data_IF_679578141259
#
_entry.id   IF_679578141259
#
_cell.length_a   1.000
_cell.length_b   1.000
_cell.length_c   1.000
_cell.angle_alpha   90.00
_cell.angle_beta   90.00
_cell.angle_gamma   90.00
#
_symmetry.space_group_name_H-M   'P 1'
#
loop_
_entity.id
_entity.type
_entity.pdbx_description
1 polymer ?
#
# COMPACT_ATOMS: atom_id res chain seq x y z
N UNK A 1 -9.26 15.73 9.61
CA UNK A 1 -10.11 16.44 10.46
C UNK A 1 -9.71 17.36 11.70
N UNK A 2 -8.24 18.23 11.28
CA UNK A 2 -8.00 18.46 12.44
C UNK A 2 -8.83 18.63 14.05
N UNK A 3 -10.15 19.54 13.68
CA UNK A 3 -10.98 19.75 14.74
C UNK A 3 -11.21 18.25 15.80
N UNK A 4 -11.32 17.48 14.74
CA UNK A 4 -11.52 16.03 15.80
C UNK A 4 -10.47 15.38 16.27
N UNK A 5 -9.20 15.75 16.06
CA UNK A 5 -8.50 15.25 17.30
C UNK A 5 -8.39 16.46 18.58
N UNK A 6 -8.30 17.66 18.50
CA UNK A 6 -8.79 18.84 19.41
C UNK A 6 -9.82 18.20 20.65
N UNK A 7 -10.57 17.72 20.25
CA UNK A 7 -11.84 16.88 20.98
C UNK A 7 -11.38 16.11 21.39
N UNK A 8 -10.51 15.04 21.25
CA UNK A 8 -9.77 14.32 21.75
C UNK A 8 -8.64 14.02 22.61
N UNK A 9 -7.97 15.38 22.72
CA UNK A 9 -6.98 15.72 23.54
C UNK A 9 -5.81 15.62 23.07
N UNK A 10 -5.72 15.76 21.78
CA UNK A 10 -4.96 15.34 20.91
C UNK A 10 -3.86 17.11 20.55
N UNK A 11 -2.43 17.38 21.13
CA UNK A 11 -1.98 18.29 20.33
C UNK A 11 -1.74 18.13 19.06
N UNK A 12 -2.24 19.42 18.71
CA UNK A 12 -2.23 18.72 16.94
C UNK A 12 -0.36 18.90 16.19
N UNK A 13 -0.31 19.91 17.07
CA UNK A 13 1.90 20.23 16.70
C UNK A 13 2.37 19.46 17.61
N UNK A 14 2.04 18.54 18.55
CA UNK A 14 2.80 17.38 19.13
C UNK A 14 2.60 16.07 18.58
N UNK A 15 1.59 15.81 18.25
CA UNK A 15 1.00 14.63 17.81
C UNK A 15 1.76 14.68 15.84
N UNK A 16 2.08 15.96 15.48
CA UNK A 16 2.90 15.98 13.97
C UNK A 16 4.30 16.14 14.18
N UNK A 17 4.65 16.34 15.08
CA UNK A 17 6.11 15.99 15.27
C UNK A 17 6.58 15.07 15.94
N UNK A 18 5.47 13.94 17.00
CA UNK A 18 6.26 13.37 17.24
C UNK A 18 6.25 11.75 16.67
N UNK A 19 5.05 11.87 15.18
CA UNK A 19 5.13 11.27 14.15
C UNK A 19 6.25 11.37 13.12
N UNK A 20 6.55 12.80 12.89
CA UNK A 20 7.72 13.26 12.08
C UNK A 20 8.87 12.43 12.45
N UNK A 21 9.11 13.02 13.96
CA UNK A 21 10.48 12.37 14.27
C UNK A 21 10.92 11.08 14.29
N UNK A 22 9.74 10.22 14.92
CA UNK A 22 9.45 9.37 15.23
C UNK A 22 9.92 7.90 13.80
N UNK A 23 8.92 8.63 12.34
CA UNK A 23 8.91 7.83 11.51
C UNK A 23 10.37 8.05 10.56
N UNK A 24 10.58 9.55 10.58
CA UNK A 24 12.41 9.62 10.37
C UNK A 24 13.20 8.98 10.71
N UNK A 25 12.90 8.99 11.99
CA UNK A 25 14.04 8.36 12.87
C UNK A 25 14.71 6.61 12.31
N UNK A 26 13.65 5.89 12.38
CA UNK A 26 13.03 4.70 11.97
C UNK A 26 13.31 4.51 10.31
N UNK A 27 12.92 5.42 9.88
CA UNK A 27 12.93 4.92 8.13
C UNK A 27 14.88 5.51 7.96
N UNK A 28 15.44 6.47 8.37
CA UNK A 28 16.84 6.65 8.63
C UNK A 28 17.81 5.36 9.21
N UNK A 29 17.51 5.03 10.25
CA UNK A 29 17.68 3.61 10.41
C UNK A 29 17.88 2.34 10.03
N UNK A 30 16.92 1.97 8.55
CA UNK A 30 16.38 1.45 8.06
C UNK A 30 17.55 1.03 7.33
N UNK A 31 17.43 2.73 6.64
CA UNK A 31 18.74 2.78 5.59
C UNK A 31 20.40 2.91 5.83
N UNK A 32 20.30 3.26 7.22
CA UNK A 32 21.86 2.85 7.38
C UNK A 32 22.18 1.44 7.64
N UNK A 33 20.89 0.63 8.09
CA UNK A 33 20.99 -1.01 8.24
C UNK A 33 21.53 -1.49 6.63
N UNK A 34 20.42 -1.07 5.82
CA UNK A 34 20.70 -1.65 4.13
C UNK A 34 22.11 -1.11 3.87
N UNK A 35 22.21 0.00 3.99
CA UNK A 35 23.59 0.48 3.30
C UNK A 35 25.08 0.14 4.27
N UNK A 36 25.22 -0.41 5.66
CA UNK A 36 25.90 -1.32 6.46
C UNK A 36 26.38 -2.90 6.07
N UNK A 37 25.36 -3.33 6.28
CA UNK A 37 24.84 -4.53 6.23
C UNK A 37 24.89 -5.12 4.39
N UNK A 38 23.76 -5.06 3.61
CA UNK A 38 23.83 -6.49 2.28
C UNK A 38 24.84 -5.74 1.26
N UNK A 39 24.96 -3.97 1.65
CA UNK A 39 25.39 -3.64 0.66
C UNK A 39 27.33 -3.98 -0.02
N UNK A 40 28.00 -3.38 0.81
CA UNK A 40 29.00 -4.17 0.90
C UNK A 40 29.98 -3.18 -0.24
N UNK A 41 29.18 -2.74 -1.11
CA UNK A 41 29.99 -1.94 -2.31
C UNK A 41 28.54 -0.93 -3.22
N UNK A 42 29.09 0.22 -3.28
CA UNK A 42 27.89 0.98 -3.63
C UNK A 42 27.68 1.01 -5.03
N UNK A 43 26.59 0.47 -4.51
CA UNK A 43 25.73 -0.09 -5.66
C UNK A 43 24.39 1.19 -6.12
N UNK A 44 24.89 1.63 -7.11
CA UNK A 44 23.87 2.96 -7.85
C UNK A 44 22.57 3.51 -7.47
N UNK A 45 21.52 2.05 -6.71
CA UNK A 45 20.51 2.12 -6.29
C UNK A 45 20.33 1.57 -4.89
N UNK A 46 20.31 2.54 -3.51
CA UNK A 46 19.56 2.19 -2.47
C UNK A 46 18.74 1.74 -1.96
N UNK A 47 17.89 2.57 -2.70
CA UNK A 47 16.53 1.92 -2.63
C UNK A 47 15.77 1.42 -4.10
N UNK A 48 15.59 -0.06 -5.01
CA UNK A 48 15.22 -0.18 -5.81
C UNK A 48 13.73 -0.46 -5.81
N UNK A 49 12.86 0.31 -4.84
CA UNK A 49 11.64 0.29 -4.90
C UNK A 49 11.03 0.47 -3.62
N UNK A 50 11.78 -0.24 -2.46
CA UNK A 50 10.99 -0.39 -1.09
C UNK A 50 9.76 0.57 -1.00
N UNK A 51 10.17 1.67 -0.98
CA UNK A 51 8.92 2.53 -0.77
C UNK A 51 7.83 2.35 -1.86
N UNK A 52 7.51 1.55 -2.71
CA UNK A 52 6.43 1.58 -3.77
C UNK A 52 5.75 -0.18 -3.01
N UNK A 53 6.80 -0.93 -2.46
CA UNK A 53 6.61 -1.96 -1.66
C UNK A 53 5.77 -1.82 -0.37
N UNK A 54 6.52 -0.81 0.24
CA UNK A 54 5.59 -0.40 1.14
C UNK A 54 4.06 0.28 1.43
N UNK A 55 3.77 0.59 0.10
CA UNK A 55 2.65 0.98 -0.21
C UNK A 55 1.78 -0.11 0.09
N UNK A 56 1.95 -1.05 -0.93
CA UNK A 56 1.36 -2.21 -1.23
C UNK A 56 1.09 -3.17 0.50
N UNK A 57 2.14 -2.94 1.12
CA UNK A 57 2.29 -3.70 2.72
C UNK A 57 1.54 -3.06 3.51
N UNK A 58 1.27 -1.71 3.22
CA UNK A 58 0.62 -0.86 4.23
C UNK A 58 -1.28 -0.69 4.08
N UNK A 59 -1.55 -1.00 2.34
CA UNK A 59 -3.23 -1.52 2.07
C UNK A 59 -3.53 -2.95 2.44
N UNK A 60 -2.57 -3.96 2.19
CA UNK A 60 -2.41 -5.42 2.41
C UNK A 60 -3.27 -5.05 4.31
N UNK A 61 -1.90 -4.61 5.05
CA UNK A 61 -2.31 -4.33 6.27
C UNK A 61 -3.28 -3.89 6.71
N UNK A 62 -4.69 -3.00 5.67
CA UNK A 62 -5.25 -2.32 6.58
C UNK A 62 -5.46 -1.20 7.35
N UNK A 63 -3.99 -0.55 6.60
CA UNK A 63 -3.79 0.26 7.51
C UNK A 63 -3.71 0.92 9.10
N UNK A 64 -3.49 -0.52 9.69
CA UNK A 64 -3.14 -1.13 11.18
C UNK A 64 -1.88 -1.42 11.21
N UNK A 65 -1.24 -1.09 12.68
CA UNK A 65 0.57 -1.04 12.57
C UNK A 65 1.04 -2.79 12.64
N UNK A 66 -0.14 -3.26 13.28
CA UNK A 66 0.29 -4.66 13.52
C UNK A 66 0.00 -5.15 12.47
N UNK A 67 -1.21 -5.40 11.18
CA UNK A 67 -1.46 -6.00 10.22
C UNK A 67 -0.27 -5.35 8.89
N UNK A 68 -0.11 -4.29 9.08
CA UNK A 68 1.28 -4.17 8.04
C UNK A 68 2.75 -4.69 8.57
N UNK A 69 2.94 -4.58 9.61
CA UNK A 69 4.22 -5.77 10.00
C UNK A 69 3.74 -7.04 9.47
N UNK A 70 3.02 -7.94 9.62
CA UNK A 70 2.75 -9.41 9.02
C UNK A 70 2.62 -9.21 7.31
N UNK A 71 1.87 -8.16 7.18
CA UNK A 71 1.60 -7.89 5.45
C UNK A 71 3.51 -7.77 4.71
N UNK A 72 3.96 -6.78 5.39
CA UNK A 72 5.05 -6.54 4.99
C UNK A 72 5.92 -7.88 5.22
N UNK A 73 5.99 -8.56 6.20
CA UNK A 73 6.97 -9.67 6.05
C UNK A 73 6.56 -10.66 5.21
N UNK A 74 5.07 -10.90 4.88
CA UNK A 74 4.52 -12.04 3.57
C UNK A 74 5.12 -11.44 2.30
N UNK A 75 4.69 -10.09 1.98
CA UNK A 75 5.68 -9.37 0.76
C UNK A 75 7.05 -9.65 0.75
N UNK A 76 8.14 -9.32 1.88
CA UNK A 76 9.41 -9.55 1.40
C UNK A 76 9.50 -10.94 1.55
N UNK A 77 8.67 -11.64 1.94
CA UNK A 77 9.41 -13.11 1.25
C UNK A 77 8.95 -13.59 0.20
N UNK A 78 7.57 -13.12 -0.05
CA UNK A 78 7.62 -13.25 -1.73
C UNK A 78 8.35 -12.37 -2.91
N UNK A 79 9.03 -11.53 -2.13
CA UNK A 79 9.79 -10.72 -3.00
C UNK A 79 11.00 -11.12 -3.16
N UNK A 80 11.75 -11.56 -2.34
CA UNK A 80 13.54 -12.41 -1.75
C UNK A 80 12.84 -14.03 -2.97
N UNK A 81 11.74 -14.12 -2.35
CA UNK A 81 11.65 -16.22 -2.95
C UNK A 81 10.79 -15.29 -4.98
N UNK A 82 10.74 -14.02 -5.61
CA UNK A 82 11.17 -13.74 -6.63
C UNK A 82 12.29 -13.55 -7.66
N UNK A 83 12.97 -13.18 -6.62
CA UNK A 83 14.06 -13.11 -6.86
C UNK A 83 15.06 -13.92 -7.26
N UNK A 84 15.28 -15.03 -6.35
CA UNK A 84 16.01 -15.93 -6.58
C UNK A 84 14.87 -17.15 -7.47
N UNK A 85 13.84 -16.82 -7.73
CA UNK A 85 13.52 -17.70 -8.92
C UNK A 85 13.77 -16.95 -10.35
N UNK A 86 13.77 -15.61 -10.14
CA UNK A 86 14.43 -14.69 -11.46
C UNK A 86 16.00 -15.54 -11.64
N UNK A 87 16.58 -15.13 -10.70
CA UNK A 87 18.09 -15.35 -11.11
C UNK A 87 18.29 -16.93 -11.62
N UNK A 88 17.68 -18.00 -11.11
CA UNK A 88 17.79 -19.54 -11.15
C UNK A 88 17.13 -19.63 -12.99
N UNK A 89 15.83 -18.63 -13.35
CA UNK A 89 15.01 -18.86 -14.70
C UNK A 89 15.56 -17.68 -15.83
N UNK A 90 17.18 -17.24 -15.04
CA UNK A 90 17.89 -16.05 -15.73
C UNK A 90 17.02 -15.01 -16.57
N UNK A 91 15.93 -14.79 -15.91
CA UNK A 91 14.84 -13.49 -16.28
C UNK A 91 14.89 -11.98 -15.52
N UNK A 92 14.79 -11.18 -16.78
CA UNK A 92 14.74 -9.62 -16.26
C UNK A 92 13.91 -9.33 -14.51
N UNK A 93 14.96 -8.37 -13.89
CA UNK A 93 14.37 -7.81 -12.93
C UNK A 93 12.93 -7.37 -12.84
N UNK A 94 12.87 -6.69 -13.97
CA UNK A 94 11.31 -6.10 -14.18
C UNK A 94 10.25 -6.64 -14.20
N UNK A 95 10.37 -8.12 -14.26
CA UNK A 95 9.25 -8.70 -13.68
C UNK A 95 9.04 -8.84 -12.18
N UNK A 96 9.85 -8.62 -11.35
CA UNK A 96 9.49 -8.35 -9.94
C UNK A 96 8.54 -7.05 -9.65
N UNK A 97 8.95 -6.18 -10.63
CA UNK A 97 8.00 -4.88 -10.45
C UNK A 97 6.67 -5.18 -11.08
N UNK A 98 6.48 -5.75 -11.97
CA UNK A 98 5.28 -5.95 -12.51
C UNK A 98 4.23 -7.02 -11.97
N UNK A 99 5.09 -7.85 -10.94
CA UNK A 99 4.36 -8.94 -9.99
C UNK A 99 3.83 -7.76 -8.77
N UNK A 100 5.12 -6.68 -8.58
CA UNK A 100 4.27 -5.86 -7.49
C UNK A 100 3.14 -5.43 -7.46
N UNK A 101 2.80 -4.70 -8.64
CA UNK A 101 2.24 -3.94 -8.96
C UNK A 101 0.76 -4.76 -9.22
N UNK A 102 0.70 -5.97 -10.11
CA UNK A 102 -0.22 -7.01 -10.04
C UNK A 102 -0.70 -7.33 -8.99
N UNK A 103 -0.06 -7.63 -7.88
CA UNK A 103 -0.44 -7.74 -6.04
C UNK A 103 -1.38 -6.35 -5.88
N UNK A 104 -0.76 -4.89 -6.03
CA UNK A 104 -1.24 -4.02 -5.64
C UNK A 104 -2.31 -3.73 -6.26
N UNK A 105 -3.07 -4.29 -7.29
CA UNK A 105 -4.49 -4.11 -8.08
C UNK A 105 -5.27 -5.22 -7.46
N UNK A 106 -4.79 -6.14 -7.59
CA UNK A 106 -5.41 -7.65 -6.87
C UNK A 106 -6.24 -6.98 -5.38
N UNK A 107 -5.03 -6.61 -4.30
CA UNK A 107 -5.35 -6.03 -3.25
C UNK A 107 -6.22 -5.18 -3.07
N UNK A 108 -6.18 -3.87 -4.16
CA UNK A 108 -7.29 -2.60 -3.99
C UNK A 108 -8.55 -3.04 -5.06
N UNK A 109 -8.56 -4.17 -5.77
CA UNK A 109 -9.38 -4.73 -6.58
C UNK A 109 -10.39 -5.42 -5.24
N UNK A 110 -9.78 -6.61 -4.41
CA UNK A 110 -10.89 -6.98 -3.64
C UNK A 110 -11.01 -6.35 -2.55
N UNK A 111 -10.28 -5.27 -1.99
CA UNK A 111 -10.90 -4.10 -1.12
C UNK A 111 -11.78 -3.75 -1.39
N UNK A 112 -12.25 -2.77 -2.97
CA UNK A 112 -13.39 -2.20 -3.46
C UNK A 112 -14.25 -3.44 -3.37
N UNK A 113 -14.30 -4.11 -3.63
CA UNK A 113 -15.14 -5.29 -4.20
C UNK A 113 -15.63 -5.43 -2.49
N UNK A 114 -15.37 -5.88 -1.86
CA UNK A 114 -15.46 -5.94 0.02
C UNK A 114 -16.38 -4.76 0.69
N UNK A 115 -15.86 -3.67 0.20
CA UNK A 115 -16.41 -2.44 0.87
C UNK A 115 -17.76 -1.74 -0.20
N UNK A 116 -17.33 -1.71 -1.24
CA UNK A 116 -18.78 -1.32 -2.27
C UNK A 116 -19.22 -3.07 -2.59
N UNK A 117 -20.45 -2.91 -2.06
CA UNK A 117 -21.52 -3.80 -2.45
C UNK A 117 -21.90 -3.45 -3.90
N UNK A 118 -22.01 -3.91 -5.26
CA UNK A 118 -22.37 -3.61 -6.23
C UNK A 118 -24.16 -3.59 -6.31
N UNK A 119 -24.55 -2.24 -5.82
CA UNK A 119 -26.23 -2.10 -5.81
C UNK A 119 -26.87 -1.84 -7.54
N UNK A 120 -26.68 -3.06 -8.32
CA UNK A 120 -27.32 -2.90 -9.61
C UNK A 120 -28.70 -2.05 -9.25
N UNK A 121 -28.43 -1.12 -9.27
CA UNK A 121 -30.02 0.11 -9.23
C UNK A 121 -31.06 -0.64 -10.77
N UNK A 122 -31.92 -1.06 -10.53
CA UNK A 122 -32.58 -1.48 -11.37
C UNK A 122 -33.26 -0.31 -12.40
N UNK A 123 -32.93 0.71 -13.55
CA UNK A 123 -33.41 1.51 -14.62
C UNK A 123 -34.88 1.89 -14.77
N UNK A 124 -35.64 2.60 -13.24
CA UNK A 124 -36.65 2.94 -13.26
C UNK A 124 -37.43 3.69 -14.56
N UNK A 125 -37.90 2.50 -15.75
CA UNK A 125 -38.45 2.98 -16.98
C UNK A 125 -39.20 4.40 -16.50
N UNK A 126 -38.77 5.75 -17.37
CA UNK A 126 -39.43 6.87 -17.29
C UNK A 126 -41.17 5.89 -17.79
N UNK A 127 -42.27 6.26 -16.31
CA UNK A 127 -43.58 6.23 -16.80
C UNK A 127 -44.00 6.73 -17.85
N UNK A 128 -44.57 6.11 -19.17
CA UNK A 128 -44.72 6.34 -19.91
C UNK A 128 -45.93 7.61 -19.79
N UNK A 129 -45.61 8.92 -20.67
CA UNK A 129 -46.80 9.64 -20.60
C UNK A 129 -47.85 9.43 -20.66
N UNK A 130 -48.66 9.72 -19.70
CA UNK A 130 -49.98 9.77 -19.75
C UNK A 130 -50.48 10.69 -20.53
N UNK A 131 -50.94 9.82 -22.43
CA UNK A 131 -51.05 10.39 -23.47
C UNK A 131 -52.95 10.37 -23.16
N UNK A 132 -53.26 10.80 -22.31
CA UNK A 132 -54.88 11.26 -22.10
C UNK A 132 -55.14 12.76 -22.42
N UNK A 133 -55.08 12.99 -23.34
CA UNK A 133 -55.94 14.04 -23.48
C UNK A 133 -57.38 13.46 -24.57
N UNK A 134 -58.26 13.68 -24.45
CA UNK A 134 -58.90 15.22 -24.44
C UNK A 134 -60.12 15.41 -23.11
#
# INVERSE_FOLDING_TARGET
>A
APRAGAFAGFSERGSILAVLTGAGGLAGHAGIAEVSGTIGQLHPSISPGYGFTAIIAAFLGRLNPVGVVFASLLLALTYIGGESAQVALGVSDKIARVFQGAILIFVLACDVFIRYRLHFQPMRRPAARAEDAP
#
